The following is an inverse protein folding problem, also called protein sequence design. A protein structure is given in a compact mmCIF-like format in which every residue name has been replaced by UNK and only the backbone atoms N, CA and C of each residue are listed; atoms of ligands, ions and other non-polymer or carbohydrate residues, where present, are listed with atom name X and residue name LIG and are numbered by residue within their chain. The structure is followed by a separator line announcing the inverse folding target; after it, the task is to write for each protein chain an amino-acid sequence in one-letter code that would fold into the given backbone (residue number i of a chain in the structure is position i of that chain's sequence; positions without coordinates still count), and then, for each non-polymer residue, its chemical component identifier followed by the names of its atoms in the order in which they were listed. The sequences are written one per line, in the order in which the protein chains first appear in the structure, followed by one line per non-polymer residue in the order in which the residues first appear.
data_IF_561553399026
#
_entry.id   IF_561553399026
#
_cell.length_a   1.000
_cell.length_b   1.000
_cell.length_c   1.000
_cell.angle_alpha   90.00
_cell.angle_beta   90.00
_cell.angle_gamma   90.00
#
_symmetry.space_group_name_H-M   'P 1'
#
loop_
_entity.id
_entity.type
_entity.pdbx_description
1 polymer ?
#
# COMPACT_ATOMS: atom_id res chain seq x y z
N UNK A 1 7.39 13.43 -15.28
CA UNK A 1 8.53 12.98 -14.67
C UNK A 1 8.21 11.76 -13.82
N UNK A 2 9.04 10.50 -13.90
CA UNK A 2 8.76 8.87 -13.26
C UNK A 2 7.77 9.30 -11.88
N UNK A 3 6.41 8.21 -12.53
CA UNK A 3 5.61 8.30 -11.11
C UNK A 3 6.00 7.87 -10.30
N UNK A 4 6.41 8.53 -9.04
CA UNK A 4 6.96 8.09 -7.89
C UNK A 4 6.42 8.40 -6.22
N UNK A 5 6.16 8.31 -4.99
CA UNK A 5 6.43 9.01 -3.98
C UNK A 5 6.66 10.43 -4.61
N UNK A 6 7.63 11.02 -4.52
CA UNK A 6 8.26 12.01 -4.67
C UNK A 6 7.82 13.09 -5.37
N UNK A 7 7.46 12.28 -6.62
CA UNK A 7 6.73 13.13 -7.66
C UNK A 7 5.17 13.81 -7.23
N UNK A 8 4.14 12.82 -6.16
CA UNK A 8 3.10 12.78 -5.88
C UNK A 8 3.47 13.95 -4.69
N UNK A 9 4.59 14.07 -3.71
CA UNK A 9 5.14 14.96 -2.58
C UNK A 9 5.23 16.51 -3.91
N UNK A 10 5.57 16.50 -4.49
CA UNK A 10 6.07 17.85 -5.57
C UNK A 10 4.26 17.92 -5.95
N UNK A 11 3.62 17.11 -6.56
CA UNK A 11 2.03 17.89 -6.95
C UNK A 11 2.06 17.86 -5.74
N UNK A 12 1.44 17.60 -4.72
CA UNK A 12 0.81 18.29 -3.45
C UNK A 12 1.68 19.58 -3.12
N UNK A 13 3.14 19.71 -2.87
CA UNK A 13 3.68 20.76 -2.77
C UNK A 13 2.83 22.62 -3.63
N UNK A 14 3.16 21.80 -4.74
CA UNK A 14 2.43 22.59 -6.22
C UNK A 14 1.11 23.09 -6.13
N UNK A 15 0.28 22.64 -5.43
CA UNK A 15 -1.26 22.63 -5.42
C UNK A 15 -1.60 22.99 -3.72
N UNK A 16 -0.30 23.74 -3.30
CA UNK A 16 -0.52 23.59 -1.74
C UNK A 16 -1.13 23.32 -0.69
N UNK A 17 -1.12 21.41 -0.98
CA UNK A 17 -1.92 20.51 -0.27
C UNK A 17 -1.01 19.71 0.70
N UNK A 18 0.38 20.74 0.67
CA UNK A 18 1.77 20.06 1.92
C UNK A 18 2.02 20.85 2.36
N UNK A 19 2.65 20.44 3.65
CA UNK A 19 3.35 21.26 4.35
C UNK A 19 3.90 20.81 5.14
N UNK A 20 5.15 21.38 5.33
CA UNK A 20 6.87 21.13 5.68
C UNK A 20 6.97 21.24 6.92
N UNK A 21 7.33 20.76 7.75
CA UNK A 21 7.73 20.75 9.57
C UNK A 21 8.68 20.56 10.00
N UNK A 22 9.45 21.82 10.20
CA UNK A 22 11.21 21.41 10.92
C UNK A 22 11.05 21.78 12.30
N UNK A 23 9.78 21.72 12.62
CA UNK A 23 10.06 21.76 14.19
C UNK A 23 10.61 20.02 14.85
N UNK A 24 10.94 19.88 15.44
CA UNK A 24 11.57 18.44 16.24
C UNK A 24 9.90 17.69 16.55
N UNK A 25 9.58 16.55 15.87
CA UNK A 25 8.72 15.97 16.11
C UNK A 25 9.10 14.54 16.63
N UNK A 26 7.84 13.96 17.85
CA UNK A 26 8.07 12.76 18.28
C UNK A 26 7.48 11.65 17.68
N UNK A 27 8.22 10.40 16.57
CA UNK A 27 7.49 9.31 16.46
C UNK A 27 6.46 8.32 17.14
N UNK A 28 6.49 8.86 18.81
CA UNK A 28 5.89 8.14 19.49
C UNK A 28 4.62 9.02 19.77
N UNK A 29 3.47 9.08 19.30
CA UNK A 29 2.35 9.36 19.68
C UNK A 29 2.33 11.03 18.77
N UNK A 30 3.03 11.80 18.93
CA UNK A 30 2.95 13.16 18.35
C UNK A 30 2.66 13.48 17.19
N UNK A 31 3.08 12.82 16.12
CA UNK A 31 3.38 12.47 14.46
C UNK A 31 1.73 12.48 14.45
N UNK A 32 1.53 10.95 15.00
CA UNK A 32 0.20 10.37 15.08
C UNK A 32 -0.97 11.45 15.78
N UNK A 33 -0.90 12.41 16.16
CA UNK A 33 -1.98 13.39 17.09
C UNK A 33 -2.18 14.58 16.36
N UNK A 34 -0.60 14.82 15.71
CA UNK A 34 -0.86 16.52 14.69
C UNK A 34 -1.19 15.79 13.31
N UNK A 35 -0.86 14.43 12.95
CA UNK A 35 -1.99 14.14 11.49
C UNK A 35 -3.03 13.33 11.99
N UNK A 36 -3.88 13.44 12.43
CA UNK A 36 -4.99 12.93 13.37
C UNK A 36 -6.17 14.55 13.17
N UNK A 37 -5.23 15.23 14.21
CA UNK A 37 -5.84 17.07 13.97
C UNK A 37 -6.03 17.40 12.95
N UNK A 38 -4.92 17.46 11.50
CA UNK A 38 -4.93 17.82 10.46
C UNK A 38 -5.63 17.32 9.38
N UNK A 39 -6.02 16.10 8.76
CA UNK A 39 -6.85 14.97 8.61
C UNK A 39 -8.50 15.70 9.11
N UNK A 40 -8.64 15.75 10.29
CA UNK A 40 -10.19 16.01 10.81
C UNK A 40 -10.72 17.30 10.52
N UNK A 41 -9.50 18.01 10.12
CA UNK A 41 -9.73 19.51 10.07
C UNK A 41 -9.60 19.73 7.84
N UNK A 42 -9.64 18.53 7.38
CA UNK A 42 -9.52 18.42 6.05
C UNK A 42 -7.86 19.20 5.54
N UNK A 43 -7.19 19.00 5.94
CA UNK A 43 -6.08 20.11 6.16
C UNK A 43 -4.92 19.17 4.97
N UNK A 44 -3.63 19.82 5.28
CA UNK A 44 -2.90 19.65 4.03
C UNK A 44 -2.11 17.82 4.47
N UNK A 45 -1.44 17.41 3.15
CA UNK A 45 -0.41 16.59 3.96
C UNK A 45 0.39 17.01 4.48
N UNK A 46 1.52 16.42 5.15
CA UNK A 46 2.17 16.42 6.04
C UNK A 46 4.08 15.91 5.97
N UNK A 47 5.00 16.61 5.84
CA UNK A 47 6.40 15.98 5.83
C UNK A 47 7.13 16.70 6.20
N UNK A 48 7.04 15.81 8.27
CA UNK A 48 7.86 16.19 9.12
C UNK A 48 9.95 16.27 8.35
N UNK A 49 10.21 16.72 8.49
CA UNK A 49 11.69 16.53 8.70
C UNK A 49 12.62 16.73 9.32
N UNK A 50 12.16 16.87 10.92
CA UNK A 50 12.88 16.49 11.45
C UNK A 50 12.60 15.70 13.10
N UNK A 51 12.80 14.13 12.67
CA UNK A 51 11.76 13.53 13.67
C UNK A 51 13.38 12.91 14.62
N UNK A 52 12.45 12.97 15.96
CA UNK A 52 13.41 12.40 16.62
C UNK A 52 14.17 11.22 16.82
N UNK A 53 15.29 10.80 17.03
CA UNK A 53 15.69 9.61 16.92
C UNK A 53 15.86 8.75 15.79
N UNK A 54 15.92 9.62 14.71
CA UNK A 54 15.58 9.29 13.08
C UNK A 54 16.37 9.88 11.77
N UNK A 55 16.64 9.69 10.97
CA UNK A 55 17.92 10.84 10.13
C UNK A 55 16.71 10.75 9.00
N UNK A 56 15.62 10.37 8.94
CA UNK A 56 14.50 10.37 7.36
C UNK A 56 13.37 11.47 7.77
N UNK A 57 13.34 11.76 7.04
CA UNK A 57 12.11 12.62 6.77
C UNK A 57 10.70 11.83 6.93
N UNK A 58 9.59 12.25 7.61
CA UNK A 58 7.90 11.20 7.46
C UNK A 58 7.01 12.14 6.79
N UNK A 59 6.44 11.29 5.30
CA UNK A 59 5.66 11.74 4.90
C UNK A 59 4.12 10.85 5.59
N UNK A 60 3.30 11.90 6.17
CA UNK A 60 2.23 10.90 6.43
C UNK A 60 0.63 11.92 5.89
N UNK A 61 -0.12 11.10 6.11
CA UNK A 61 -1.80 11.99 5.74
C UNK A 61 -2.09 12.60 4.32
N UNK A 62 -1.02 11.99 3.56
CA UNK A 62 -0.84 12.38 2.00
C UNK A 62 -2.05 11.96 1.14
N UNK A 63 -2.47 11.21 1.39
CA UNK A 63 -3.85 10.71 0.89
C UNK A 63 -5.44 11.03 1.91
N UNK A 64 -5.06 12.05 3.10
CA UNK A 64 -6.00 12.36 3.90
C UNK A 64 -7.41 13.21 3.52
N UNK A 65 -7.55 12.93 2.20
CA UNK A 65 -9.01 14.19 1.46
C UNK A 65 -8.68 13.13 0.23
N UNK A 66 -10.45 12.89 -0.04
CA UNK A 66 -10.81 12.07 -1.36
C UNK A 66 -10.38 12.69 -2.31
N UNK A 67 -9.92 14.63 -2.29
CA UNK A 67 -9.61 14.85 -3.48
C UNK A 67 -7.62 14.42 -3.64
N UNK A 68 -6.74 14.52 -2.64
CA UNK A 68 -5.53 14.29 -2.95
C UNK A 68 -5.68 12.14 -3.31
N UNK A 69 -7.01 11.68 -2.81
CA UNK A 69 -6.73 10.20 -3.53
C UNK A 69 -7.54 9.96 -5.15
N UNK A 70 -7.88 10.94 -5.14
CA UNK A 70 -8.01 11.31 -6.79
C UNK A 70 -7.05 11.71 -7.70
N UNK A 71 -5.86 12.67 -6.95
CA UNK A 71 -4.83 12.86 -7.48
C UNK A 71 -3.80 11.81 -7.49
N UNK A 72 -3.73 10.99 -6.68
CA UNK A 72 -2.74 10.05 -6.54
C UNK A 72 -3.43 9.02 -7.58
N UNK A 73 -4.66 8.88 -8.24
CA UNK A 73 -5.13 8.44 -9.12
C UNK A 73 -5.16 8.73 -10.44
N UNK A 74 -4.83 9.62 -10.49
CA UNK A 74 -3.96 10.96 -11.77
C UNK A 74 -5.83 11.66 -12.54
N UNK A 75 -6.48 11.42 -11.61
CA UNK A 75 -8.21 11.98 -11.40
C UNK A 75 -8.46 13.35 -10.81
N UNK A 76 -9.26 13.93 -11.33
CA UNK A 76 -9.90 15.19 -10.60
C UNK A 76 -11.06 15.16 -9.83
N UNK A 77 -11.65 14.13 -10.31
CA UNK A 77 -13.12 13.86 -9.69
C UNK A 77 -13.44 12.28 -9.17
N UNK A 78 -13.98 12.21 -8.39
CA UNK A 78 -14.38 10.71 -7.79
C UNK A 78 -14.91 9.69 -9.26
N UNK A 79 -16.02 10.68 -9.95
CA UNK A 79 -16.57 9.67 -10.47
C UNK A 79 -15.77 9.10 -11.84
N UNK A 80 -14.62 9.91 -11.63
CA UNK A 80 -14.02 8.98 -13.11
C UNK A 80 -13.49 7.56 -12.73
N UNK A 81 -13.65 7.13 -11.67
CA UNK A 81 -13.15 5.70 -11.09
C UNK A 81 -13.95 4.77 -11.49
N UNK A 82 -15.66 5.11 -11.49
CA UNK A 82 -16.99 4.67 -12.12
C UNK A 82 -16.21 4.04 -13.50
N UNK A 83 -15.81 4.94 -14.58
CA UNK A 83 -14.98 4.34 -15.45
C UNK A 83 -14.14 3.23 -15.77
N UNK A 84 -13.51 3.38 -14.47
CA UNK A 84 -13.05 1.97 -14.44
C UNK A 84 -13.63 0.70 -14.55
N UNK A 85 -14.24 1.13 -13.24
CA UNK A 85 -15.37 -0.08 -12.41
C UNK A 85 -16.16 -0.63 -14.10
N UNK A 86 -16.19 0.24 -15.06
CA UNK A 86 -17.10 -0.12 -16.70
C UNK A 86 -15.62 -1.19 -17.06
N UNK A 87 -14.67 -0.52 -17.29
CA UNK A 87 -13.44 -1.38 -17.67
C UNK A 87 -12.98 -3.07 -17.19
N UNK A 88 -12.80 -2.96 -15.86
CA UNK A 88 -13.15 -4.05 -15.12
C UNK A 88 -13.96 -5.16 -15.13
N UNK A 89 -14.89 -4.59 -15.37
CA UNK A 89 -16.66 -5.77 -15.44
C UNK A 89 -16.29 -6.36 -16.98
N UNK A 90 -15.77 -5.31 -17.80
CA UNK A 90 -15.96 -5.89 -19.27
C UNK A 90 -14.51 -7.04 -19.15
N UNK A 91 -13.46 -6.45 -18.46
CA UNK A 91 -11.95 -7.81 -18.87
C UNK A 91 -13.01 -9.25 -17.92
N UNK A 92 -13.74 -9.10 -16.58
CA UNK A 92 -14.34 -10.09 -16.42
C UNK A 92 -15.30 -10.94 -16.93
N UNK A 93 -15.91 -10.26 -17.63
CA UNK A 93 -17.40 -10.87 -18.32
C UNK A 93 -16.79 -10.42 -19.71
N UNK A 94 -15.99 -10.67 -20.65
CA UNK A 94 -15.59 -10.54 -22.09
C UNK A 94 -16.78 -11.20 -23.00
N UNK A 95 -17.90 -10.12 -22.88
CA UNK A 95 -19.27 -10.00 -24.00
C UNK A 95 -18.59 -10.16 -25.62
N UNK A 96 -18.80 -10.89 -26.45
CA UNK A 96 -18.35 -10.37 -27.77
C UNK A 96 -18.74 -9.55 -28.20
N UNK A 97 -18.19 -8.58 -29.05
CA UNK A 97 -18.77 -7.29 -29.38
C UNK A 97 -19.24 -7.55 -30.52
N UNK A 98 -20.44 -6.74 -30.21
CA UNK A 98 -22.03 -7.30 -31.40
C UNK A 98 -22.01 -5.78 -32.35
N UNK A 99 -20.99 -4.81 -32.04
CA UNK A 99 -21.19 -3.47 -32.86
C UNK A 99 -19.79 -2.98 -33.22
N UNK A 100 -19.37 -2.42 -34.67
CA UNK A 100 -17.44 -2.03 -34.72
C UNK A 100 -17.72 -1.03 -33.58
N UNK A 101 -18.14 -0.54 -32.93
CA UNK A 101 -18.00 0.17 -31.82
C UNK A 101 -17.23 -0.26 -30.41
N UNK A 102 -18.50 -1.01 -29.91
CA UNK A 102 -17.68 -2.09 -29.00
C UNK A 102 -16.16 -2.39 -29.29
N UNK A 103 -16.09 -3.64 -30.20
CA UNK A 103 -15.13 -3.46 -31.09
C UNK A 103 -13.83 -2.87 -30.75
N UNK A 104 -14.10 -1.50 -31.03
CA UNK A 104 -12.87 -0.27 -30.99
C UNK A 104 -12.57 0.11 -29.53
N UNK A 105 -13.41 0.09 -28.49
CA UNK A 105 -13.65 -0.16 -27.32
C UNK A 105 -12.75 -1.25 -26.55
N UNK A 106 -12.93 -2.05 -26.92
CA UNK A 106 -12.33 -3.68 -26.50
C UNK A 106 -10.96 -3.54 -27.24
N UNK A 107 -10.45 -3.41 -28.29
CA UNK A 107 -9.01 -2.99 -28.63
C UNK A 107 -8.47 -2.48 -28.01
N UNK A 108 -8.76 -0.65 -27.79
CA UNK A 108 -8.13 -0.26 -26.44
C UNK A 108 -8.13 -0.33 -25.60
N UNK A 109 -8.81 -1.58 -24.89
CA UNK A 109 -8.59 -2.07 -23.23
C UNK A 109 -7.35 -3.09 -23.75
N UNK A 110 -7.63 -3.89 -24.66
CA UNK A 110 -7.02 -4.86 -24.81
C UNK A 110 -4.83 -3.93 -24.70
N UNK A 111 -4.99 -2.91 -25.43
CA UNK A 111 -3.72 -2.24 -25.98
C UNK A 111 -3.31 -1.66 -24.81
N UNK A 112 -4.33 -0.58 -23.87
CA UNK A 112 -4.20 -0.52 -22.30
C UNK A 112 -3.42 -1.39 -21.39
N UNK A 113 -4.08 -2.69 -21.80
CA UNK A 113 -3.42 -4.04 -20.97
C UNK A 113 -2.04 -4.22 -21.07
N UNK A 114 -1.35 -3.86 -22.42
CA UNK A 114 -0.58 -4.57 -23.11
C UNK A 114 0.57 -3.47 -22.49
N UNK A 115 -0.15 -2.04 -22.51
CA UNK A 115 0.97 -1.08 -22.14
C UNK A 115 1.44 -0.79 -20.59
N UNK A 116 0.36 -1.44 -19.82
CA UNK A 116 0.61 -1.70 -18.11
C UNK A 116 0.92 -2.69 -17.56
N UNK A 117 1.95 -3.77 -18.01
CA UNK A 117 2.51 -4.98 -17.97
C UNK A 117 3.70 -3.97 -17.24
N UNK A 118 4.30 -4.58 -16.35
CA UNK A 118 5.38 -4.14 -15.39
C UNK A 118 6.88 -4.31 -16.39
N UNK A 119 7.47 -3.13 -16.12
CA UNK A 119 8.51 -3.21 -16.61
C UNK A 119 9.92 -3.73 -15.73
N UNK A 120 11.13 -3.31 -16.20
CA UNK A 120 12.09 -4.33 -15.50
C UNK A 120 13.12 -2.77 -15.71
N UNK A 121 13.50 -1.82 -14.36
CA UNK A 121 14.52 -1.01 -14.02
C UNK A 121 15.81 -1.81 -13.59
N UNK A 122 17.11 -1.66 -14.66
CA UNK A 122 18.74 -1.58 -13.94
C UNK A 122 18.95 -1.21 -13.62
N UNK A 123 18.78 0.08 -13.00
CA UNK A 123 19.49 1.39 -12.48
C UNK A 123 18.54 1.88 -10.98
N UNK A 124 17.58 0.94 -10.13
CA UNK A 124 16.26 1.25 -9.55
C UNK A 124 16.81 1.93 -8.62
N UNK A 125 16.77 3.15 -8.78
CA UNK A 125 16.57 4.09 -7.65
C UNK A 125 16.56 3.38 -5.58
N UNK A 126 15.82 2.33 -5.95
CA UNK A 126 15.38 1.76 -4.44
C UNK A 126 16.74 0.97 -3.81
N UNK A 127 18.02 0.73 -4.45
CA UNK A 127 19.19 -0.20 -4.49
C UNK A 127 20.41 0.82 -3.94
N UNK A 128 19.91 2.39 -4.52
CA UNK A 128 21.14 3.30 -4.00
C UNK A 128 22.17 2.34 -2.85
N UNK A 129 21.62 2.55 -1.54
CA UNK A 129 22.36 2.00 -0.43
C UNK A 129 21.91 0.55 -0.18
N UNK A 130 22.71 0.23 -0.06
CA UNK A 130 22.44 -1.82 0.52
C UNK A 130 22.62 -1.31 1.74
N UNK A 131 22.70 -2.29 2.83
CA UNK A 131 22.55 -2.33 4.46
C UNK A 131 22.27 -3.63 4.60
N UNK A 132 23.28 -4.81 4.81
CA UNK A 132 23.07 -6.04 5.10
C UNK A 132 23.82 -6.79 6.77
N UNK A 133 22.77 -7.83 6.62
CA UNK A 133 23.83 -8.29 7.99
C UNK A 133 23.23 -7.87 8.98
N UNK A 134 24.82 -7.93 10.15
CA UNK A 134 24.63 -7.06 11.50
C UNK A 134 24.57 -5.72 11.54
N UNK A 135 24.67 -5.03 9.91
CA UNK A 135 24.89 -3.58 10.12
C UNK A 135 23.24 -3.08 9.51
N UNK A 136 21.97 -3.91 9.79
CA UNK A 136 21.02 -3.55 9.45
C UNK A 136 20.19 -3.47 10.81
N UNK A 137 19.66 -2.39 11.18
CA UNK A 137 18.75 -2.01 12.06
C UNK A 137 17.32 -1.16 12.22
N UNK A 138 16.28 -2.09 11.92
CA UNK A 138 14.78 -1.26 12.12
C UNK A 138 14.61 -0.49 13.10
N UNK A 139 15.46 -0.19 14.01
CA UNK A 139 14.82 1.08 15.09
C UNK A 139 15.27 2.00 14.49
N UNK A 140 16.33 2.22 13.49
CA UNK A 140 16.61 3.57 13.04
C UNK A 140 15.76 4.23 12.31
N UNK A 141 14.91 3.28 11.59
CA UNK A 141 13.23 3.90 10.77
C UNK A 141 12.18 4.36 11.68
N UNK A 142 11.95 5.48 10.87
CA UNK A 142 10.98 6.69 11.69
C UNK A 142 9.87 6.12 11.79
N UNK A 143 9.71 4.54 12.80
CA UNK A 143 8.28 4.10 12.57
C UNK A 143 7.92 4.76 13.86
N UNK A 144 6.27 4.77 13.74
CA UNK A 144 5.16 5.65 14.43
C UNK A 144 4.71 4.22 15.43
N UNK A 145 4.74 4.98 16.42
CA UNK A 145 3.70 4.40 17.76
C UNK A 145 2.36 5.52 17.81
N UNK A 146 1.23 5.05 16.96
CA UNK A 146 0.25 5.85 16.89
C UNK A 146 -1.25 6.28 18.31
N UNK A 147 -0.99 5.52 18.93
CA UNK A 147 -1.96 5.45 20.24
C UNK A 147 -1.28 4.92 21.76
N UNK A 148 -1.65 5.61 22.81
CA UNK A 148 -0.90 5.20 24.17
C UNK A 148 -0.79 3.60 24.54
N UNK A 149 -1.58 3.20 23.93
CA UNK A 149 -2.11 1.63 24.49
C UNK A 149 -1.32 0.21 23.48
N UNK A 150 -1.30 1.07 22.29
CA UNK A 150 -0.54 0.51 21.13
C UNK A 150 0.59 -0.70 21.68
N UNK A 151 0.60 -1.67 21.35
CA UNK A 151 2.04 -2.40 21.98
C UNK A 151 2.82 -2.09 21.18
N UNK A 152 3.46 -1.26 20.37
CA UNK A 152 5.07 -1.21 19.93
C UNK A 152 5.02 0.11 18.46
N UNK A 153 6.02 0.04 17.68
CA UNK A 153 5.72 0.87 16.49
C UNK A 153 5.49 -0.12 15.12
N UNK A 154 4.83 0.88 14.51
CA UNK A 154 4.63 0.00 13.44
C UNK A 154 5.12 0.50 12.10
N UNK A 155 4.81 -0.57 10.57
CA UNK A 155 4.75 -0.20 9.48
C UNK A 155 3.21 -0.21 9.09
N UNK A 156 2.58 0.30 8.30
CA UNK A 156 1.16 0.36 7.77
C UNK A 156 0.90 0.28 6.41
N UNK A 157 1.85 1.26 5.90
CA UNK A 157 1.65 1.53 4.33
C UNK A 157 2.71 0.68 3.29
N UNK A 158 3.17 -0.27 3.79
CA UNK A 158 4.26 -1.23 3.30
C UNK A 158 3.27 -2.03 2.41
N UNK A 159 4.36 -1.78 1.17
CA UNK A 159 3.79 -3.60 0.13
C UNK A 159 4.52 -4.54 0.30
N UNK A 160 3.81 -5.47 1.20
CA UNK A 160 4.16 -7.08 1.40
C UNK A 160 4.03 -7.72 0.47
N UNK A 161 4.77 -8.21 -0.29
CA UNK A 161 5.58 -8.95 -1.66
C UNK A 161 6.03 -10.47 -1.55
N UNK A 162 5.04 -11.40 -1.83
CA UNK A 162 5.49 -12.81 -1.78
C UNK A 162 5.44 -13.59 -3.30
N UNK A 163 6.00 -14.97 -3.07
CA UNK A 163 5.19 -15.69 -4.17
C UNK A 163 5.20 -16.77 -3.80
N UNK A 164 4.40 -17.49 -4.62
CA UNK A 164 3.80 -18.85 -4.53
C UNK A 164 5.35 -19.48 -4.91
N UNK A 165 5.15 -20.40 -3.74
CA UNK A 165 6.31 -21.30 -3.94
C UNK A 165 6.02 -22.47 -5.02
N UNK A 166 4.87 -22.89 -5.60
CA UNK A 166 4.69 -23.87 -6.60
C UNK A 166 4.96 -22.92 -8.12
N UNK A 167 3.72 -22.03 -8.35
CA UNK A 167 3.54 -21.34 -9.38
C UNK A 167 4.44 -20.24 -9.74
N UNK A 168 5.15 -19.47 -8.42
CA UNK A 168 5.94 -18.31 -8.91
C UNK A 168 5.04 -17.02 -8.71
N UNK A 169 3.66 -17.20 -8.64
CA UNK A 169 3.09 -16.40 -8.90
C UNK A 169 2.92 -14.97 -7.44
N UNK A 170 3.12 -14.19 -8.09
CA UNK A 170 2.46 -12.71 -7.04
C UNK A 170 2.16 -12.22 -6.41
N UNK A 171 1.86 -12.23 -4.68
CA UNK A 171 0.96 -11.41 -4.28
C UNK A 171 1.30 -10.02 -3.86
N UNK A 172 0.54 -9.11 -3.69
CA UNK A 172 0.91 -7.57 -3.24
C UNK A 172 0.50 -7.33 -2.42
N UNK A 173 0.01 -7.08 -1.31
CA UNK A 173 -0.42 -6.34 -0.08
C UNK A 173 -0.15 -5.60 0.91
N UNK A 174 -1.47 -4.76 1.22
CA UNK A 174 -0.82 -3.64 2.24
C UNK A 174 -0.86 -4.79 4.00
N UNK A 175 -0.23 -4.45 5.01
CA UNK A 175 -0.58 -5.56 5.85
C UNK A 175 0.49 -4.45 7.15
N UNK A 176 -0.03 -4.41 8.27
CA UNK A 176 0.32 -4.07 9.51
C UNK A 176 1.78 -4.95 9.74
N UNK A 177 2.37 -4.07 10.28
CA UNK A 177 4.12 -4.87 10.99
C UNK A 177 4.29 -4.19 12.21
N UNK A 178 4.28 -5.45 12.83
CA UNK A 178 4.95 -4.83 14.08
C UNK A 178 6.58 -5.12 14.27
N UNK A 179 7.09 -3.75 14.83
CA UNK A 179 8.29 -3.94 15.55
C UNK A 179 8.45 -4.60 16.49
N UNK A 180 9.65 -6.32 16.37
CA UNK A 180 9.76 -7.29 17.78
C UNK A 180 11.35 -6.88 18.05
N UNK A 181 11.96 -6.59 16.79
CA UNK A 181 13.38 -6.26 17.50
C UNK A 181 14.22 -5.74 16.06
N UNK A 182 15.22 -5.27 16.01
CA UNK A 182 16.41 -4.76 15.34
C UNK A 182 16.26 -4.98 14.16
N UNK A 183 16.15 -6.42 13.46
CA UNK A 183 15.89 -7.17 12.83
C UNK A 183 14.46 -7.54 12.51
N UNK A 184 13.35 -7.59 13.50
CA UNK A 184 12.21 -8.79 13.35
C UNK A 184 11.21 -7.75 13.15
N UNK A 185 10.10 -8.57 12.84
CA UNK A 185 8.67 -7.84 12.72
C UNK A 185 7.60 -9.04 12.59
N UNK A 186 6.59 -8.88 13.53
CA UNK A 186 5.34 -9.96 13.05
C UNK A 186 4.58 -9.03 11.93
N UNK A 187 3.86 -9.97 10.99
CA UNK A 187 3.18 -9.27 10.26
C UNK A 187 1.55 -10.03 10.55
N UNK A 188 0.58 -8.66 10.47
CA UNK A 188 -0.52 -9.10 10.77
C UNK A 188 -1.42 -9.15 9.35
N UNK A 189 -1.79 -10.34 9.03
CA UNK A 189 -2.67 -10.25 7.72
C UNK A 189 -4.19 -11.75 8.16
N UNK A 190 -4.94 -11.58 7.60
CA UNK A 190 -6.06 -12.34 7.56
C UNK A 190 -6.09 -13.93 7.30
N UNK A 191 -6.01 -15.00 7.47
CA UNK A 191 -6.07 -16.17 6.54
C UNK A 191 -6.00 -16.59 5.30
N UNK A 192 -7.28 -15.75 5.16
CA UNK A 192 -7.52 -15.73 3.63
C UNK A 192 -7.19 -15.09 2.51
N UNK A 193 -6.05 -14.49 3.17
CA UNK A 193 -5.53 -13.13 1.96
C UNK A 193 -4.04 -14.06 1.39
N UNK A 194 -3.69 -13.79 0.37
CA UNK A 194 -2.57 -14.59 -0.41
C UNK A 194 -1.41 -14.65 -0.20
N UNK A 195 -0.66 -14.24 1.04
CA UNK A 195 0.42 -14.19 1.87
C UNK A 195 0.72 -15.36 2.50
N UNK A 196 -0.77 -14.80 3.47
CA UNK A 196 -0.72 -16.35 4.30
C UNK A 196 -1.07 -17.95 3.61
N UNK A 197 -1.28 -17.97 2.47
CA UNK A 197 -1.69 -18.99 1.24
C UNK A 197 -0.19 -19.40 1.01
N UNK A 198 0.18 -18.45 0.67
CA UNK A 198 2.01 -18.66 0.50
C UNK A 198 2.46 -19.45 1.32
N UNK A 199 2.21 -18.87 2.76
CA UNK A 199 3.27 -19.15 3.88
C UNK A 199 2.73 -20.73 4.09
N UNK A 200 0.70 -21.30 4.15
CA UNK A 200 0.73 -22.34 4.17
C UNK A 200 1.07 -23.39 3.39
N UNK A 201 1.40 -23.10 1.54
CA UNK A 201 1.92 -23.62 0.66
C UNK A 201 3.85 -23.81 1.10
N UNK A 202 3.98 -22.67 1.43
CA UNK A 202 5.71 -22.73 1.91
C UNK A 202 5.51 -23.89 3.27
N UNK A 203 5.14 -24.04 3.96
CA UNK A 203 4.77 -25.00 5.15
C UNK A 203 4.73 -26.47 4.82
N UNK A 204 4.02 -26.54 3.58
CA UNK A 204 3.72 -27.88 2.90
C UNK A 204 5.02 -28.23 2.56
N UNK A 205 6.05 -27.54 2.17
CA UNK A 205 7.09 -27.87 1.13
C UNK A 205 8.24 -27.98 2.24
N UNK A 206 8.52 -27.74 3.33
CA UNK A 206 9.15 -27.61 4.46
C UNK A 206 10.10 -26.50 3.78
N UNK A 207 10.00 -25.58 3.69
CA UNK A 207 10.38 -24.28 2.81
C UNK A 207 10.11 -22.89 3.88
N UNK A 208 10.80 -22.27 4.03
CA UNK A 208 10.35 -20.89 4.60
C UNK A 208 10.18 -19.81 3.32
N UNK A 209 9.42 -18.90 3.49
CA UNK A 209 8.61 -18.43 2.71
C UNK A 209 9.38 -16.71 2.68
N UNK A 210 10.02 -16.32 1.34
CA UNK A 210 10.36 -15.50 0.54
C UNK A 210 9.65 -14.53 1.07
N UNK A 211 9.90 -13.35 1.46
CA UNK A 211 9.46 -11.82 1.59
C UNK A 211 9.58 -10.53 1.58
N UNK A 212 9.17 -9.86 1.09
CA UNK A 212 9.75 -8.45 0.64
C UNK A 212 8.44 -7.24 1.02
N UNK A 213 9.09 -6.20 1.71
CA UNK A 213 8.30 -4.85 1.93
C UNK A 213 9.12 -3.63 1.24
N UNK A 214 7.80 -3.01 0.50
CA UNK A 214 8.01 -1.89 -0.07
C UNK A 214 7.84 -0.73 0.36
N UNK A 215 8.57 0.17 1.01
CA UNK A 215 8.18 1.47 1.96
C UNK A 215 8.06 2.71 0.50
N UNK A 216 7.46 3.63 0.45
CA UNK A 216 7.55 4.76 0.08
C UNK A 216 7.26 4.71 -1.57
N UNK A 217 6.46 4.12 -1.68
CA UNK A 217 6.33 3.77 -3.23
C UNK A 217 5.05 4.74 -3.57
N UNK A 218 4.57 5.00 -5.01
CA UNK A 218 3.76 5.91 -5.50
C UNK A 218 2.30 5.45 -4.75
N UNK A 219 1.67 6.35 -4.12
CA UNK A 219 0.25 6.03 -3.54
C UNK A 219 -0.62 5.37 -4.92
N UNK A 220 -0.59 5.55 -5.71
CA UNK A 220 -1.07 4.70 -6.47
C UNK A 220 -1.34 3.04 -7.03
N UNK A 221 0.08 2.80 -6.34
CA UNK A 221 0.69 1.44 -6.31
C UNK A 221 -0.20 0.84 -4.97
N UNK A 222 -0.36 1.53 -3.88
CA UNK A 222 -0.74 1.47 -2.73
C UNK A 222 -2.43 0.91 -2.65
N UNK A 223 -2.86 1.74 -3.53
CA UNK A 223 -4.52 2.07 -3.69
C UNK A 223 -4.62 0.53 -4.67
N UNK A 224 -3.84 0.72 -6.18
CA UNK A 224 -4.35 -0.72 -6.59
C UNK A 224 -4.10 -1.84 -5.64
N UNK A 225 -3.06 -2.24 -5.28
CA UNK A 225 -2.63 -3.16 -3.76
C UNK A 225 -4.09 -3.66 -2.75
N UNK A 226 -4.96 -2.12 -2.94
CA UNK A 226 -5.96 -2.20 -1.57
C UNK A 226 -7.12 -2.64 -2.52
N UNK A 227 -7.07 -2.75 -3.73
CA UNK A 227 -8.34 -2.93 -4.70
C UNK A 227 -8.66 -4.35 -4.40
N UNK A 228 -9.54 -4.78 -4.48
CA UNK A 228 -9.90 -5.93 -4.78
C UNK A 228 -10.25 -6.27 -6.16
N UNK A 229 -9.19 -6.97 -6.69
CA UNK A 229 -9.02 -7.64 -7.87
C UNK A 229 -9.55 -9.20 -7.95
N UNK A 230 -10.08 -9.37 -9.37
CA UNK A 230 -9.90 -10.97 -9.77
C UNK A 230 -8.54 -11.69 -9.58
N UNK A 231 -8.91 -12.69 -9.27
CA UNK A 231 -7.39 -13.40 -8.88
C UNK A 231 -6.51 -13.38 -10.19
N UNK A 232 -7.03 -14.19 -11.00
CA UNK A 232 -6.42 -13.59 -12.03
C UNK A 232 -5.46 -12.42 -12.72
N UNK A 233 -6.18 -11.06 -12.07
CA UNK A 233 -5.25 -10.10 -12.67
C UNK A 233 -4.03 -9.91 -11.36
N UNK A 234 -3.01 -9.68 -12.18
CA UNK A 234 -2.13 -9.48 -10.90
C UNK A 234 -1.89 -7.77 -10.19
N UNK A 235 -1.64 -7.20 -9.24
CA UNK A 235 -1.76 -6.30 -8.86
C UNK A 235 -0.69 -4.87 -9.38
N UNK A 236 0.14 -5.56 -9.69
CA UNK A 236 1.20 -4.94 -11.33
C UNK A 236 0.52 -4.24 -12.34
N UNK A 237 0.38 -5.35 -12.77
CA UNK A 237 -1.08 -5.29 -14.06
C UNK A 237 -1.85 -3.87 -14.03
N UNK A 238 -2.85 -3.79 -12.36
CA UNK A 238 -3.65 -3.44 -12.14
C UNK A 238 -3.66 -1.50 -11.82
N UNK A 239 -2.06 -1.13 -10.99
CA UNK A 239 -1.41 -0.35 -10.92
C UNK A 239 -1.17 0.13 -12.46
N UNK A 240 -0.68 -0.62 -13.64
CA UNK A 240 -0.07 -0.18 -14.38
C UNK A 240 -1.39 0.52 -15.47
N UNK A 241 -2.55 -0.18 -15.07
CA UNK A 241 -3.86 -0.12 -16.04
C UNK A 241 -4.15 1.48 -15.21
N UNK A 242 -3.94 2.12 -13.90
CA UNK A 242 -4.34 3.13 -13.35
C UNK A 242 -3.40 4.14 -13.56
N UNK A 243 -1.98 3.99 -13.76
CA UNK A 243 -1.10 4.36 -14.27
C UNK A 243 -0.75 4.96 -15.06
N UNK A 244 -1.43 4.31 -16.64
CA UNK A 244 -1.25 4.57 -17.89
C UNK A 244 -0.28 3.76 -18.41
N UNK A 245 0.76 3.19 -17.84
CA UNK A 245 2.25 2.87 -17.71
C UNK A 245 2.66 1.86 -16.62
N UNK A 246 2.89 1.08 -17.50
CA UNK A 246 3.80 -0.26 -16.60
C UNK A 246 4.51 -0.16 -15.05
N UNK A 247 4.11 -0.79 -13.98
CA UNK A 247 5.42 -0.33 -12.60
C UNK A 247 6.40 -1.16 -13.17
N UNK A 248 7.54 0.04 -13.28
CA UNK A 248 8.96 -0.61 -13.12
C UNK A 248 9.65 -0.84 -11.62
N UNK A 249 9.76 -2.07 -11.78
CA UNK A 249 10.21 -3.02 -10.87
C UNK A 249 11.99 -3.75 -11.07
N UNK A 250 12.19 -3.67 -9.59
CA UNK A 250 13.79 -4.28 -9.43
C UNK A 250 14.17 -5.38 -8.71
N UNK A 251 14.86 -6.35 -9.15
CA UNK A 251 15.04 -7.71 -8.51
C UNK A 251 15.19 -7.51 -7.04
N UNK A 252 14.90 -8.50 -5.70
CA UNK A 252 15.34 -7.91 -4.99
C UNK A 252 16.82 -8.08 -4.78
N UNK A 253 18.01 -7.55 -3.54
CA UNK A 253 19.30 -8.29 -3.77
C UNK A 253 19.62 -9.53 -3.03
N UNK A 254 18.85 -9.97 -2.14
CA UNK A 254 18.94 -10.87 -1.39
C UNK A 254 18.07 -12.30 -1.42
N UNK A 255 16.83 -11.49 -2.40
CA UNK A 255 15.33 -12.37 -2.73
C UNK A 255 15.53 -13.05 -4.15
N UNK A 256 14.33 -13.74 -4.70
CA UNK A 256 13.99 -14.40 -5.56
C UNK A 256 12.47 -13.34 -5.95
N UNK A 257 12.31 -12.10 -5.27
CA UNK A 257 11.21 -11.49 -5.29
C UNK A 257 11.34 -9.95 -6.80
N UNK A 258 10.55 -9.55 -6.81
CA UNK A 258 10.42 -8.30 -7.63
C UNK A 258 10.24 -7.00 -6.85
N UNK A 259 10.66 -5.76 -6.71
CA UNK A 259 9.57 -5.05 -5.66
C UNK A 259 9.45 -3.33 -7.16
N UNK A 260 8.74 -2.38 -6.51
CA UNK A 260 8.93 -1.51 -7.70
C UNK A 260 10.41 -0.65 -7.01
N UNK A 261 10.77 -0.04 -8.21
CA UNK A 261 12.23 0.11 -8.57
C UNK A 261 12.23 1.64 -8.11
N UNK A 262 11.09 2.63 -7.55
CA UNK A 262 11.38 4.02 -7.16
C UNK A 262 11.06 3.40 -5.69
N UNK A 263 11.16 2.82 -5.20
CA UNK A 263 10.51 2.43 -3.68
C UNK A 263 11.29 3.44 -3.02
N UNK A 264 11.09 4.54 -1.77
CA UNK A 264 12.02 4.64 -0.68
C UNK A 264 12.92 4.05 -0.50
N UNK A 265 12.31 2.95 0.48
CA UNK A 265 12.99 1.66 0.89
C UNK A 265 12.29 0.46 0.81
N UNK A 266 13.32 -0.96 0.88
CA UNK A 266 12.89 -2.43 0.19
C UNK A 266 13.74 -2.97 1.83
N UNK A 267 12.97 -3.80 2.85
CA UNK A 267 13.14 -4.70 3.46
C UNK A 267 12.60 -6.02 3.09
N UNK A 268 13.98 -6.87 3.14
CA UNK A 268 14.09 -8.51 1.87
C UNK A 268 14.44 -9.21 3.39
N UNK A 269 13.46 -10.24 3.96
CA UNK A 269 13.70 -11.27 4.78
C UNK A 269 12.77 -12.95 4.38
N UNK A 270 12.76 -13.23 5.68
CA UNK A 270 12.00 -14.59 5.14
C UNK A 270 11.38 -15.01 6.79
N UNK A 271 10.22 -15.76 6.45
CA UNK A 271 9.33 -15.78 7.68
C UNK A 271 9.57 -17.85 7.46
N UNK A 272 10.27 -18.10 8.81
CA UNK A 272 9.57 -19.90 8.95
C UNK A 272 8.69 -19.99 9.56
N UNK A 273 7.59 -21.43 8.97
CA UNK A 273 6.62 -21.61 8.69
C UNK A 273 6.60 -22.07 10.81
N UNK A 274 5.44 -21.76 11.36
CA UNK A 274 5.37 -21.73 12.99
C UNK A 274 5.98 -21.16 13.58
N UNK A 275 6.95 -20.53 12.85
CA UNK A 275 7.21 -19.45 13.99
C UNK A 275 6.34 -17.92 14.20
N UNK A 276 5.95 -17.83 15.51
CA UNK A 276 5.00 -16.85 15.61
C UNK A 276 5.79 -16.14 16.84
N UNK A 277 5.21 -14.88 17.20
CA UNK A 277 5.53 -13.85 18.37
C UNK A 277 4.00 -13.43 18.32
N UNK A 278 3.69 -12.77 19.58
CA UNK A 278 2.32 -12.17 19.85
C UNK A 278 2.64 -10.38 19.11
N UNK A 279 1.51 -10.46 18.63
CA UNK A 279 1.12 -9.02 17.73
C UNK A 279 0.06 -8.48 18.59
N UNK A 280 0.27 -6.82 18.78
CA UNK A 280 -1.05 -6.17 19.86
C UNK A 280 -0.79 -6.22 20.85
N UNK A 281 -1.80 -5.61 21.22
CA UNK A 281 -2.79 -4.55 21.10
C UNK A 281 -2.34 -3.00 20.34
N UNK A 282 -3.62 -3.06 19.27
CA UNK A 282 -3.77 -2.05 18.38
C UNK A 282 -4.47 -1.53 18.21
N UNK A 283 -4.41 0.28 17.96
CA UNK A 283 -5.85 0.74 17.83
C UNK A 283 -6.03 0.49 16.47
N UNK A 284 -7.21 0.08 16.09
CA UNK A 284 -7.95 -0.04 14.70
C UNK A 284 -8.66 0.52 14.12
N UNK A 285 -9.36 0.60 12.47
CA UNK A 285 -10.15 1.48 11.81
C UNK A 285 -11.85 1.27 12.67
N UNK A 286 -11.91 0.68 13.45
CA UNK A 286 -13.19 1.09 14.94
C UNK A 286 -13.25 1.65 15.08
N UNK A 287 -11.77 2.33 15.91
CA UNK A 287 -11.39 3.36 17.07
C UNK A 287 -11.57 2.02 18.43
N UNK A 288 -11.63 0.83 18.02
CA UNK A 288 -11.06 0.38 19.59
C UNK A 288 -10.01 -0.44 19.17
N UNK A 289 -9.11 -0.86 20.47
CA UNK A 289 -8.06 -1.98 20.57
C UNK A 289 -8.93 -3.39 20.25
N UNK A 290 -7.73 -3.55 19.03
CA UNK A 290 -7.96 -5.05 18.72
C UNK A 290 -7.00 -5.59 19.94
N UNK A 291 -7.57 -7.07 20.07
CA UNK A 291 -6.46 -8.07 20.98
C UNK A 291 -4.84 -8.14 20.41
N UNK A 292 -4.26 -9.24 21.39
CA UNK A 292 -3.24 -9.53 21.01
C UNK A 292 -3.17 -11.28 19.93
N UNK A 293 -2.63 -11.52 18.99
CA UNK A 293 -2.43 -12.52 18.23
C UNK A 293 -1.60 -12.92 17.73
N UNK A 294 -1.15 -14.43 17.87
CA UNK A 294 -0.12 -14.85 17.23
C UNK A 294 0.40 -14.59 15.79
N UNK A 295 1.19 -13.81 15.34
CA UNK A 295 1.72 -13.73 13.90
C UNK A 295 2.67 -14.24 13.43
N UNK A 296 3.03 -14.12 12.39
CA UNK A 296 4.14 -15.03 11.76
C UNK A 296 5.43 -13.79 12.07
N UNK A 297 6.52 -14.74 12.27
CA UNK A 297 7.52 -13.58 12.70
C UNK A 297 8.44 -13.69 11.25
N UNK A 298 8.75 -12.33 10.88
CA UNK A 298 9.55 -11.92 9.51
C UNK A 298 11.16 -11.64 10.24
N UNK A 299 11.87 -12.38 9.83
CA UNK A 299 13.52 -11.95 10.07
C UNK A 299 14.11 -11.64 8.85
N UNK A 300 14.43 -10.24 8.60
CA UNK A 300 15.30 -9.25 8.02
C UNK A 300 16.45 -9.66 7.93
N UNK A 301 17.00 -9.94 6.52
CA UNK A 301 18.35 -10.00 6.71
C UNK A 301 19.09 -8.62 5.38
N UNK A 302 18.35 -8.13 5.02
CA UNK A 302 19.09 -6.81 4.02
C UNK A 302 17.68 -6.03 3.95
N UNK A 303 18.41 -4.30 3.98
CA UNK A 303 17.57 -3.66 3.39
C UNK A 303 18.16 -2.76 2.75
N UNK A 304 17.21 -2.29 1.28
CA UNK A 304 17.49 -1.24 0.40
C UNK A 304 17.13 0.44 0.56
N UNK A 305 17.69 1.35 0.44
CA UNK A 305 16.88 2.55 0.13
C UNK A 305 17.75 3.59 -1.13
N UNK A 306 16.50 4.50 -1.31
CA UNK A 306 16.82 5.46 -2.25
C UNK A 306 17.78 6.37 -1.06
N UNK A 307 18.56 7.71 -2.04
CA UNK A 307 19.77 8.37 -1.15
C UNK A 307 18.45 9.35 -0.55
N UNK A 308 19.00 10.27 0.40
CA UNK A 308 18.01 11.07 1.12
C UNK A 308 16.53 10.64 1.20
N UNK A 309 16.28 9.37 1.35
CA UNK A 309 15.03 8.24 1.24
C UNK A 309 13.86 9.20 2.38
N UNK A 310 12.43 8.72 1.86
CA UNK A 310 11.61 9.69 2.60
C UNK A 310 10.54 8.38 3.42
N UNK A 311 10.33 8.66 4.58
CA UNK A 311 9.47 7.16 5.26
C UNK A 311 7.85 7.69 4.92
N UNK A 312 7.09 7.06 4.43
CA UNK A 312 5.76 7.34 4.46
C UNK A 312 5.04 6.28 5.04
N UNK A 313 3.95 6.92 5.65
CA UNK A 313 3.37 6.10 7.23
C UNK A 313 2.27 6.77 6.66
N UNK A 314 1.10 5.89 7.44
CA UNK A 314 -0.04 6.40 8.01
C UNK A 314 -0.75 5.46 9.32
N UNK A 315 -1.61 5.65 9.81
CA UNK A 315 -2.18 4.74 11.15
C UNK A 315 -3.84 5.04 10.86
N UNK A 316 -4.23 3.73 11.59
CA UNK A 316 -5.47 3.26 11.58
C UNK A 316 -6.35 4.02 12.76
N UNK A 317 -7.63 4.28 13.12
CA UNK A 317 -8.27 4.77 14.12
C UNK A 317 -9.64 4.48 13.88
N UNK A 318 -10.08 5.03 14.77
CA UNK A 318 -12.09 5.95 14.82
C UNK A 318 -11.81 6.87 13.43
N UNK A 319 -12.63 6.65 12.57
CA UNK A 319 -12.49 7.72 11.75
C UNK A 319 -13.11 8.94 11.71
N UNK A 320 -13.11 10.35 10.99
CA UNK A 320 -12.05 10.05 10.07
C UNK A 320 -10.71 9.26 9.95
N UNK A 321 -9.96 8.99 9.05
CA UNK A 321 -8.73 8.56 8.76
C UNK A 321 -8.49 8.10 7.31
N UNK A 322 -7.38 8.22 6.65
CA UNK A 322 -6.32 8.15 5.45
C UNK A 322 -7.26 6.43 4.91
N UNK A 323 -6.87 5.72 5.31
CA UNK A 323 -7.91 4.45 4.93
C UNK A 323 -9.62 4.30 4.89
N UNK A 324 -9.94 5.48 5.16
CA UNK A 324 -11.40 5.78 5.15
C UNK A 324 -11.56 7.14 3.96
N UNK A 325 -10.24 7.64 3.60
CA UNK A 325 -10.74 8.41 2.20
C UNK A 325 -10.18 7.44 1.33
N UNK A 326 -9.48 6.91 1.23
CA UNK A 326 -8.98 5.86 0.54
C UNK A 326 -10.02 4.79 -0.23
N UNK A 327 -11.36 4.35 1.13
CA UNK A 327 -12.09 3.47 0.77
C UNK A 327 -13.71 4.11 -0.06
N UNK A 328 -13.94 5.42 0.79
CA UNK A 328 -14.60 6.40 0.14
C UNK A 328 -14.47 6.49 -1.60
N UNK A 329 -13.59 6.33 -1.82
CA UNK A 329 -12.74 6.75 -3.38
C UNK A 329 -13.00 6.02 -4.15
N UNK A 330 -12.51 4.74 -3.46
CA UNK A 330 -12.32 3.29 -4.42
C UNK A 330 -13.69 2.85 -4.34
N UNK A 331 -14.80 2.79 -3.11
CA UNK A 331 -16.40 2.64 -3.21
C UNK A 331 -17.12 2.82 -5.02
N UNK A 332 -16.29 3.88 -5.52
CA UNK A 332 -17.36 4.40 -6.65
C UNK A 332 -16.69 3.10 -7.80
N UNK A 333 -15.85 2.84 -7.57
CA UNK A 333 -15.52 1.62 -8.87
C UNK A 333 -16.73 0.44 -8.59
N UNK A 334 -17.27 0.20 -7.62
CA UNK A 334 -18.55 -0.55 -7.38
C UNK A 334 -19.46 -0.44 -7.99
N UNK A 335 -20.14 0.98 -7.68
CA UNK A 335 -21.38 1.89 -8.41
C UNK A 335 -21.35 1.19 -9.63
N UNK A 336 -20.37 1.13 -11.29
CA UNK A 336 -21.29 0.89 -12.42
C UNK A 336 -21.15 -0.41 -11.83
N UNK A 337 -20.53 -1.69 -11.20
CA UNK A 337 -20.79 -3.08 -11.67
C UNK A 337 -22.26 -3.30 -10.24
N UNK A 338 -22.49 -2.57 -9.51
CA UNK A 338 -23.76 -3.19 -8.88
C UNK A 338 -24.70 -2.61 -10.13
N UNK A 339 -24.76 -1.59 -10.93
CA UNK A 339 -25.51 -0.79 -11.65
C UNK A 339 -26.19 -2.24 -12.54
N UNK A 340 -24.80 -2.99 -12.79
CA UNK A 340 -24.71 -3.84 -14.24
C UNK A 340 -25.97 -5.12 -13.32
N UNK A 341 -25.96 -5.11 -12.31
CA UNK A 341 -26.37 -6.14 -11.84
C UNK A 341 -28.43 -6.08 -11.32
N UNK A 342 -28.20 -4.59 -10.77
CA UNK A 342 -29.79 -3.84 -10.54
C UNK A 342 -29.45 -2.31 -11.02
N UNK A 343 -30.00 -2.67 -12.01
CA UNK A 343 -30.19 -1.64 -13.00
C UNK A 343 -30.87 -0.05 -12.65
N UNK A 344 -31.63 -0.09 -10.88
CA UNK A 344 -32.36 1.19 -10.43
C UNK A 344 -31.42 1.55 -9.72
N UNK A 345 -30.46 1.00 -9.55
CA UNK A 345 -29.57 1.87 -8.32
C UNK A 345 -28.91 2.64 -9.45
N UNK A 346 -29.39 4.01 -8.31
CA UNK A 346 -28.88 5.40 -9.00
C UNK A 346 -27.43 5.95 -8.23
N UNK A 347 -27.33 5.67 -7.23
CA UNK A 347 -25.72 5.75 -6.64
C UNK A 347 -25.62 4.85 -5.34
N UNK A 348 -24.05 4.59 -4.90
CA UNK A 348 -24.20 3.52 -4.04
C UNK A 348 -23.05 4.58 -3.21
N UNK A 349 -23.06 4.34 -1.80
CA UNK A 349 -22.18 5.09 -1.21
C UNK A 349 -22.09 4.57 0.59
N UNK A 350 -20.68 4.29 1.07
CA UNK A 350 -20.92 3.36 2.31
C UNK A 350 -19.87 4.98 3.33
N UNK A 351 -20.60 5.21 4.59
CA UNK A 351 -20.59 6.49 5.05
C UNK A 351 -19.28 5.61 6.05
N UNK A 352 -18.56 6.63 6.30
CA UNK A 352 -17.34 6.34 7.02
C UNK A 352 -17.54 6.51 8.68
N UNK A 353 -18.49 7.31 9.05
CA UNK A 353 -19.36 7.24 10.41
C UNK A 353 -19.33 5.33 10.75
N UNK A 354 -20.16 4.87 9.83
CA UNK A 354 -20.65 3.40 9.54
C UNK A 354 -20.09 2.62 9.65
N UNK A 355 -18.23 2.80 9.88
CA UNK A 355 -17.03 2.05 9.56
C UNK A 355 -16.40 1.37 8.40
N UNK A 356 -17.24 2.15 6.93
CA UNK A 356 -16.98 1.65 5.72
C UNK A 356 -17.54 0.56 5.59
N UNK A 357 -16.97 -0.79 6.01
CA UNK A 357 -17.78 -1.72 5.12
C UNK A 357 -17.68 -3.15 6.50
N UNK A 358 -17.38 -2.63 7.61
CA UNK A 358 -17.49 -4.09 8.99
C UNK A 358 -18.60 -3.39 9.83
N UNK A 359 -19.81 -3.76 9.99
CA UNK A 359 -20.53 -4.01 11.01
C UNK A 359 -20.11 -5.04 11.91
#
# INVERSE_FOLDING_TARGET
MARDLRGFIKLLEERGQLRRIKTLVDPDLEIAEISNRMLQAGGPALLFENVKGASFPVAINLMGTEERVCWAMNMEHPQELETLGKKLGMLQQPKPPKKISQAVEFGKILFDVVKAKPGRDFFPACQQVVIEGDALDLTKLPLIRPYPGDAGKIITLGLVITKDCETGTPNVGVYRLQLQSHNTMTVHWLSVRGGARHLRKAAQQGKKLEIAIALGVDPLIIMAAATPIPVELSEWLFAGLYGESGVQLAKCKTLNLEVPADSEFVLEGTITPGEMLPDGPFGDHMGYYGGVEDSPLIRFGCMTHRNDPIYMTTFSGRPPKEEAMMAIALNRIYTPILRQQVTEIVDFFLPMEALSYKA
#
